data_IF_993701885759
#
_entry.id   IF_993701885759
#
_cell.length_a   1.000
_cell.length_b   1.000
_cell.length_c   1.000
_cell.angle_alpha   90.00
_cell.angle_beta   90.00
_cell.angle_gamma   90.00
#
_symmetry.space_group_name_H-M   'P 1'
#
loop_
_entity.id
_entity.type
_entity.pdbx_description
1 polymer ?
#
# COMPACT_ATOMS: atom_id res chain seq x y z
N UNK A 1 4.46 1.89 -21.19
CA UNK A 1 4.13 1.36 -20.53
C UNK A 1 2.72 0.60 -20.13
N UNK A 2 2.22 -0.40 -19.96
CA UNK A 2 1.45 -1.37 -20.17
C UNK A 2 -0.13 -1.10 -18.75
N UNK A 3 -0.89 -0.96 -18.24
CA UNK A 3 -1.49 -1.24 -17.35
C UNK A 3 -2.62 -2.42 -17.65
N UNK A 4 -2.60 -3.08 -16.35
CA UNK A 4 -3.40 -4.33 -17.16
C UNK A 4 -4.39 -3.95 -17.04
N UNK A 5 -5.31 -4.65 -18.13
CA UNK A 5 -6.74 -4.54 -18.59
C UNK A 5 -7.67 -4.93 -17.65
N UNK A 6 -8.76 -4.95 -17.10
CA UNK A 6 -9.89 -4.64 -15.76
C UNK A 6 -10.23 -6.22 -16.01
N UNK A 7 -10.55 -6.55 -17.36
CA UNK A 7 -10.84 -7.77 -18.05
C UNK A 7 -9.92 -9.05 -17.15
N UNK A 8 -8.83 -8.42 -17.80
CA UNK A 8 -8.12 -9.68 -17.29
C UNK A 8 -7.87 -9.86 -15.96
N UNK A 9 -7.51 -9.23 -14.77
CA UNK A 9 -8.15 -9.01 -13.68
C UNK A 9 -8.94 -9.90 -13.17
N UNK A 10 -9.79 -9.42 -13.98
CA UNK A 10 -11.24 -10.11 -13.27
C UNK A 10 -11.18 -11.55 -14.10
N UNK A 11 -10.84 -12.00 -14.88
CA UNK A 11 -10.78 -13.49 -15.64
C UNK A 11 -9.73 -14.41 -14.89
N UNK A 12 -8.41 -13.68 -13.93
CA UNK A 12 -7.50 -14.19 -13.09
C UNK A 12 -8.19 -14.13 -12.04
N UNK A 13 -9.67 -14.02 -11.84
CA UNK A 13 -10.13 -14.66 -10.60
C UNK A 13 -9.56 -13.10 -9.00
N UNK A 14 -9.30 -12.56 -9.22
CA UNK A 14 -8.92 -11.30 -8.43
C UNK A 14 -10.40 -10.59 -8.22
N UNK A 15 -10.40 -10.39 -6.89
CA UNK A 15 -11.56 -9.05 -6.60
C UNK A 15 -10.89 -7.32 -6.84
N UNK A 16 -9.59 -7.29 -7.30
CA UNK A 16 -9.54 -5.82 -7.17
C UNK A 16 -7.88 -5.80 -7.24
N UNK A 17 -7.47 -4.73 -6.94
CA UNK A 17 -6.17 -4.32 -6.94
C UNK A 17 -6.04 -2.99 -6.05
N UNK A 18 -4.43 -3.74 -5.48
CA UNK A 18 -4.01 -2.10 -4.61
C UNK A 18 -3.09 -1.74 -5.73
N UNK A 19 -2.99 -0.17 -5.89
CA UNK A 19 -2.79 0.59 -6.55
C UNK A 19 -2.18 1.87 -6.40
N UNK A 20 -0.69 1.82 -6.65
CA UNK A 20 -0.02 3.37 -6.62
C UNK A 20 -0.45 4.58 -6.65
N UNK A 21 -0.37 5.30 -5.90
CA UNK A 21 -0.83 7.01 -5.71
C UNK A 21 0.69 7.55 -5.39
N UNK A 22 1.69 7.16 -5.98
CA UNK A 22 2.99 7.54 -6.20
C UNK A 22 3.40 7.57 -7.61
N UNK A 23 4.57 8.51 -7.95
CA UNK A 23 5.25 8.53 -9.38
C UNK A 23 5.89 7.40 -9.46
N UNK A 24 6.86 6.73 -10.53
CA UNK A 24 7.68 5.98 -10.19
C UNK A 24 8.96 7.23 -10.32
N UNK A 25 10.32 6.71 -9.52
CA UNK A 25 11.37 7.66 -9.07
C UNK A 25 12.29 7.00 -10.50
N UNK A 26 13.47 7.72 -10.44
CA UNK A 26 14.06 7.90 -11.65
C UNK A 26 14.55 6.27 -11.48
N UNK A 27 14.79 6.27 -13.07
CA UNK A 27 15.59 5.18 -13.68
C UNK A 27 14.48 3.90 -14.01
N UNK A 28 13.45 4.39 -13.21
CA UNK A 28 12.43 3.09 -13.15
C UNK A 28 11.08 3.49 -14.06
N UNK A 29 10.39 3.07 -14.59
CA UNK A 29 9.22 2.81 -15.30
C UNK A 29 8.14 2.11 -15.81
N UNK A 30 7.18 1.85 -14.06
CA UNK A 30 6.47 1.61 -13.54
C UNK A 30 4.80 1.70 -13.92
N UNK A 31 4.25 1.24 -15.06
CA UNK A 31 3.08 1.40 -15.74
C UNK A 31 1.93 1.63 -14.90
N UNK A 32 2.11 1.02 -13.82
CA UNK A 32 0.64 1.50 -12.56
C UNK A 32 1.09 2.47 -11.30
N UNK A 33 2.66 3.61 -11.81
CA UNK A 33 2.55 4.68 -11.04
C UNK A 33 2.35 5.89 -11.69
N UNK A 34 1.27 6.81 -11.35
CA UNK A 34 0.22 6.59 -10.59
C UNK A 34 -1.00 5.88 -11.18
N UNK A 35 -1.81 5.38 -10.35
CA UNK A 35 -3.04 5.05 -10.82
C UNK A 35 -3.47 6.60 -11.22
N UNK A 36 -4.44 6.81 -12.22
CA UNK A 36 -5.57 7.85 -13.17
C UNK A 36 -6.95 7.16 -13.15
N UNK A 37 -7.42 8.73 -13.28
CA UNK A 37 -8.91 8.55 -13.07
C UNK A 37 -9.47 8.10 -14.14
N UNK A 38 -9.16 7.86 -15.16
CA UNK A 38 -9.58 6.98 -16.45
C UNK A 38 -9.59 5.39 -16.06
N UNK A 39 -8.06 4.84 -15.26
CA UNK A 39 -8.19 3.72 -15.03
C UNK A 39 -8.94 2.99 -13.78
N UNK A 40 -9.10 3.97 -12.92
CA UNK A 40 -10.09 3.88 -11.68
C UNK A 40 -11.21 3.41 -12.32
N UNK A 41 -11.60 4.00 -13.32
CA UNK A 41 -13.22 4.08 -13.53
C UNK A 41 -13.14 2.56 -14.67
N UNK A 42 -12.33 2.81 -15.49
CA UNK A 42 -12.14 0.95 -15.86
C UNK A 42 -12.20 0.10 -14.83
N UNK A 43 -11.38 -0.18 -13.97
CA UNK A 43 -11.37 -0.69 -12.86
C UNK A 43 -12.60 -1.21 -12.29
N UNK A 44 -13.46 0.20 -11.64
CA UNK A 44 -14.60 -0.02 -11.02
C UNK A 44 -15.62 -0.42 -12.35
N UNK A 45 -15.78 -0.12 -13.54
CA UNK A 45 -16.41 -0.94 -14.66
C UNK A 45 -16.67 -2.24 -14.53
N UNK A 46 -15.92 -2.85 -14.25
CA UNK A 46 -15.76 -4.13 -14.58
C UNK A 46 -15.88 -5.02 -13.24
N UNK A 47 -16.45 -4.18 -12.38
CA UNK A 47 -16.90 -4.88 -11.36
C UNK A 47 -15.81 -5.14 -9.59
N UNK A 48 -14.49 -4.15 -9.87
CA UNK A 48 -12.98 -4.31 -9.39
C UNK A 48 -12.51 -3.81 -8.34
N UNK A 49 -12.62 -3.78 -7.16
CA UNK A 49 -12.12 -2.97 -5.95
C UNK A 49 -10.88 -2.12 -6.05
N UNK A 50 -10.79 -1.10 -5.58
CA UNK A 50 -9.15 -0.40 -5.53
C UNK A 50 -8.84 0.00 -3.92
N UNK A 51 -7.72 -0.16 -3.52
CA UNK A 51 -7.05 -0.20 -2.37
C UNK A 51 -5.71 0.78 -2.67
N UNK A 52 -5.77 2.17 -2.04
CA UNK A 52 -4.31 2.83 -2.31
C UNK A 52 -3.27 2.59 -1.88
N UNK A 53 -2.20 2.54 -2.26
CA UNK A 53 -0.36 2.05 -1.91
C UNK A 53 -0.08 3.51 -2.55
N UNK A 54 0.91 3.91 -1.22
CA UNK A 54 2.17 4.77 -1.80
C UNK A 54 3.35 4.23 -1.49
N UNK A 55 3.95 4.28 -2.34
CA UNK A 55 5.83 3.79 -2.08
C UNK A 55 6.40 4.60 -3.88
N UNK A 56 7.55 5.88 -3.23
CA UNK A 56 8.10 6.54 -4.38
C UNK A 56 9.40 5.61 -4.12
N UNK A 57 10.35 5.62 -3.13
CA UNK A 57 11.73 5.48 -2.42
C UNK A 57 11.57 3.55 -2.60
N UNK A 58 12.79 2.91 -2.75
CA UNK A 58 13.48 1.43 -2.75
C UNK A 58 14.60 1.52 -1.79
N UNK A 59 14.96 0.46 -0.98
CA UNK A 59 15.89 0.20 -0.56
C UNK A 59 17.08 -0.10 -1.80
N UNK A 60 18.42 0.58 -1.98
CA UNK A 60 19.44 0.26 -2.81
C UNK A 60 18.93 1.05 -3.91
N UNK A 61 17.96 1.78 -3.76
CA UNK A 61 17.33 2.27 -5.81
C UNK A 61 17.88 3.77 -5.45
N UNK A 62 17.83 4.13 -6.79
CA UNK A 62 18.31 5.77 -7.38
C UNK A 62 17.10 6.67 -6.22
N UNK A 63 16.24 6.21 -5.48
CA UNK A 63 15.70 7.03 -4.70
C UNK A 63 16.15 6.14 -2.79
N UNK A 64 16.15 6.32 -1.76
CA UNK A 64 15.84 5.38 -0.83
C UNK A 64 14.53 5.30 -0.50
N UNK A 65 14.31 4.84 0.50
CA UNK A 65 13.09 4.06 1.37
C UNK A 65 12.55 5.61 1.62
N UNK A 66 11.42 5.36 1.75
CA UNK A 66 10.30 6.71 1.57
C UNK A 66 10.73 7.31 3.85
N UNK A 67 10.72 6.01 4.14
CA UNK A 67 10.67 6.52 5.40
C UNK A 67 12.30 7.14 5.83
N UNK A 68 12.82 6.89 5.43
CA UNK A 68 14.20 7.44 5.79
C UNK A 68 14.28 9.40 6.09
N UNK A 69 13.53 9.93 5.64
CA UNK A 69 13.34 11.72 5.41
C UNK A 69 12.63 11.80 6.66
N UNK A 70 11.97 10.71 7.35
CA UNK A 70 11.58 11.13 8.98
C UNK A 70 10.35 12.46 8.57
N UNK A 71 9.76 12.90 9.39
CA UNK A 71 8.98 13.61 10.05
C UNK A 71 8.57 14.57 8.34
N UNK A 72 9.26 15.22 7.57
CA UNK A 72 9.25 16.14 6.56
C UNK A 72 9.22 15.27 5.80
N UNK A 73 9.98 13.84 5.57
CA UNK A 73 9.38 13.30 4.14
C UNK A 73 7.91 12.78 4.51
N UNK A 74 7.34 12.18 5.42
CA UNK A 74 6.20 12.08 5.92
C UNK A 74 5.05 13.11 5.20
N UNK A 75 5.31 14.13 5.49
CA UNK A 75 4.00 15.54 5.46
C UNK A 75 4.63 15.62 4.24
N UNK A 76 5.67 15.34 2.88
CA UNK A 76 5.34 16.01 1.68
C UNK A 76 5.05 14.25 1.14
N UNK A 77 5.63 12.95 1.24
CA UNK A 77 4.76 11.91 0.83
C UNK A 77 3.38 11.53 0.62
N UNK A 78 2.78 12.26 2.71
CA UNK A 78 1.10 12.21 2.37
C UNK A 78 0.05 13.18 1.13
N UNK A 79 0.94 14.69 1.51
CA UNK A 79 0.43 15.32 0.48
C UNK A 79 0.60 14.62 -1.07
N UNK A 80 1.60 14.18 -1.31
CA UNK A 80 1.48 13.65 -2.91
C UNK A 80 0.92 12.77 -3.13
N UNK A 81 0.78 11.43 -2.45
CA UNK A 81 -0.22 10.64 -2.38
C UNK A 81 -1.56 10.93 -1.86
N UNK A 82 -2.40 12.07 -1.55
CA UNK A 82 -3.33 12.45 -1.62
C UNK A 82 -3.88 13.19 -2.78
N UNK A 83 -2.71 13.56 -3.66
CA UNK A 83 -2.72 14.66 -4.30
C UNK A 83 -3.24 13.54 -5.47
N UNK A 84 -2.42 12.44 -5.35
CA UNK A 84 -2.81 11.65 -6.71
C UNK A 84 -4.35 10.83 -6.51
N UNK A 85 -4.30 10.53 -5.08
CA UNK A 85 -5.50 9.47 -4.91
C UNK A 85 -6.67 9.93 -4.90
N UNK A 86 -6.69 11.29 -4.77
CA UNK A 86 -8.24 12.63 -5.24
C UNK A 86 -7.95 12.55 -6.40
N UNK A 87 -6.77 12.93 -7.36
CA UNK A 87 -7.12 12.95 -8.83
C UNK A 87 -7.63 11.67 -9.26
N UNK A 88 -7.30 10.42 -9.09
CA UNK A 88 -7.74 9.40 -9.93
C UNK A 88 -9.11 9.00 -8.99
N UNK A 89 -9.69 9.85 -8.46
CA UNK A 89 -11.45 9.66 -8.00
C UNK A 89 -11.28 8.75 -6.36
N UNK A 90 -10.10 8.74 -5.75
CA UNK A 90 -10.24 7.97 -4.65
C UNK A 90 -11.46 8.36 -3.37
N UNK A 91 -11.59 7.66 -2.69
CA UNK A 91 -12.96 7.74 -1.83
C UNK A 91 -12.54 8.29 -1.06
N UNK A 92 -12.89 9.13 -0.14
CA UNK A 92 -12.83 10.74 0.76
C UNK A 92 -12.26 9.89 2.40
N UNK A 93 -13.07 8.80 2.72
CA UNK A 93 -12.43 8.46 3.89
C UNK A 93 -11.39 7.19 3.54
N UNK A 94 -10.90 7.05 2.41
CA UNK A 94 -10.15 5.46 2.26
C UNK A 94 -8.75 6.12 2.69
N UNK A 95 -8.22 4.58 3.30
CA UNK A 95 -6.73 4.61 3.90
C UNK A 95 -6.03 4.69 2.59
N UNK A 96 -4.41 5.19 2.72
CA UNK A 96 -3.30 5.36 1.82
C UNK A 96 -2.63 4.19 2.70
N UNK A 97 -2.65 2.63 2.22
CA UNK A 97 -1.14 2.39 2.71
C UNK A 97 0.06 2.76 2.42
N UNK A 98 0.81 2.98 3.36
CA UNK A 98 2.31 4.21 3.37
C UNK A 98 3.03 2.51 3.34
N UNK A 99 4.04 2.67 2.66
CA UNK A 99 5.33 1.31 2.24
C UNK A 99 6.54 1.30 2.68
N UNK A 100 6.61 0.45 4.27
CA UNK A 100 8.08 0.39 4.82
C UNK A 100 8.40 -0.66 3.83
N UNK A 101 8.97 -0.90 2.83
CA UNK A 101 9.60 -2.17 2.10
C UNK A 101 11.48 -2.10 2.31
N UNK A 102 11.12 -2.69 3.42
CA UNK A 102 12.73 -3.07 4.51
C UNK A 102 12.39 -3.82 5.29
N UNK A 103 12.90 -4.88 5.66
CA UNK A 103 13.37 -5.57 7.14
C UNK A 103 14.49 -4.36 8.35
N UNK A 104 13.43 -3.84 8.97
CA UNK A 104 14.06 -2.45 10.10
C UNK A 104 13.95 -3.29 11.24
N UNK A 105 14.87 -2.96 11.93
CA UNK A 105 14.80 -3.15 13.43
C UNK A 105 13.96 -2.28 13.99
N UNK A 106 13.84 -2.08 15.48
CA UNK A 106 13.32 -1.34 16.34
C UNK A 106 13.59 0.02 16.65
N UNK A 107 15.22 0.23 16.49
CA UNK A 107 16.18 1.44 16.17
C UNK A 107 15.71 2.50 15.29
N UNK A 108 15.77 1.49 13.95
CA UNK A 108 15.04 2.25 12.84
C UNK A 108 14.01 2.47 12.46
N UNK A 109 12.67 2.07 13.14
CA UNK A 109 11.56 2.48 13.66
C UNK A 109 11.53 3.54 14.28
N UNK A 110 12.33 3.26 15.85
CA UNK A 110 12.18 4.82 16.63
C UNK A 110 12.20 6.10 15.97
N UNK A 111 13.63 5.55 15.20
CA UNK A 111 14.09 6.97 14.67
C UNK A 111 13.57 7.40 13.03
N UNK A 112 12.92 6.93 12.59
CA UNK A 112 12.90 7.06 11.21
C UNK A 112 11.66 6.94 11.16
N UNK A 113 10.93 5.59 11.04
CA UNK A 113 9.83 5.25 10.81
C UNK A 113 8.33 5.76 11.51
N UNK A 114 8.47 5.69 12.66
CA UNK A 114 7.73 6.56 13.46
C UNK A 114 7.71 8.09 13.43
N UNK A 115 8.57 8.55 13.20
CA UNK A 115 8.33 10.05 13.32
C UNK A 115 7.83 10.68 11.41
N UNK A 116 8.33 9.49 9.97
CA UNK A 116 7.92 9.93 8.77
C UNK A 116 5.83 9.36 9.24
N UNK A 117 6.03 8.00 9.76
CA UNK A 117 3.97 7.81 10.10
C UNK A 117 3.32 9.32 10.56
N UNK A 118 4.13 9.90 11.96
CA UNK A 118 3.56 11.30 12.64
C UNK A 118 3.69 11.72 11.31
N UNK A 119 4.40 12.41 10.51
CA UNK A 119 4.60 13.42 9.79
C UNK A 119 3.38 13.10 8.52
N UNK A 120 3.26 11.80 7.89
CA UNK A 120 1.84 11.53 7.28
C UNK A 120 0.06 11.62 8.19
N UNK A 121 0.64 11.36 9.51
CA UNK A 121 -0.88 12.11 10.40
C UNK A 121 -1.05 12.91 10.65
N UNK A 122 -0.06 14.07 10.52
CA UNK A 122 0.11 15.40 10.60
C UNK A 122 -1.33 16.08 9.30
N UNK A 123 -0.92 15.06 8.15
CA UNK A 123 -1.57 15.36 7.16
C UNK A 123 -2.73 14.81 6.84
N UNK A 124 -2.91 14.14 6.92
CA UNK A 124 -4.14 12.39 6.64
C UNK A 124 -4.66 12.40 7.25
N UNK A 125 -4.55 12.37 9.15
CA UNK A 125 -4.89 11.63 10.39
C UNK A 125 -4.94 10.24 10.07
N UNK A 126 -4.72 9.76 11.49
CA UNK A 126 -4.25 8.32 11.64
C UNK A 126 -5.53 7.41 11.38
N UNK A 127 -6.51 7.34 11.06
CA UNK A 127 -7.58 7.03 10.44
C UNK A 127 -7.74 6.65 8.75
N UNK A 128 -7.03 7.50 8.19
CA UNK A 128 -6.32 7.49 6.58
C UNK A 128 -4.66 6.68 6.38
N UNK A 129 -4.38 6.58 7.49
CA UNK A 129 -2.81 6.09 7.22
C UNK A 129 -3.12 4.59 7.71
N UNK A 130 -2.54 3.70 6.30
CA UNK A 130 -1.92 2.39 6.92
C UNK A 130 -0.86 2.15 6.51
N UNK A 131 -0.37 0.87 7.05
CA UNK A 131 1.25 0.71 6.81
C UNK A 131 1.19 -0.61 6.05
N UNK A 132 2.11 -0.64 4.92
CA UNK A 132 2.03 -1.99 4.76
C UNK A 132 3.62 -2.27 5.03
N UNK A 133 4.31 -3.50 5.49
CA UNK A 133 5.18 -3.98 6.01
C UNK A 133 5.76 -5.40 6.76
N UNK A 134 6.55 -5.89 6.58
CA UNK A 134 6.85 -7.18 7.64
C UNK A 134 6.15 -7.13 8.90
N UNK A 135 5.70 -8.11 9.96
CA UNK A 135 5.05 -8.18 11.37
C UNK A 135 5.88 -7.47 12.11
N UNK A 136 7.11 -6.92 12.18
CA UNK A 136 7.43 -6.14 13.48
C UNK A 136 7.02 -4.98 13.47
N UNK A 137 7.36 -4.61 12.21
CA UNK A 137 6.38 -3.29 11.09
C UNK A 137 5.28 -2.94 11.63
N UNK A 138 4.20 -3.96 11.66
CA UNK A 138 3.09 -3.63 11.75
C UNK A 138 2.24 -3.77 13.50
N UNK A 139 3.02 -4.57 13.88
CA UNK A 139 3.02 -4.96 15.23
C UNK A 139 3.73 -2.91 15.93
N UNK A 140 4.68 -2.36 15.59
CA UNK A 140 5.40 -1.36 16.07
C UNK A 140 4.11 -0.66 15.97
N UNK A 141 3.53 -0.19 14.76
CA UNK A 141 2.72 0.77 13.72
C UNK A 141 1.27 0.69 15.06
N UNK A 142 0.75 -0.67 15.37
CA UNK A 142 -0.20 -0.80 16.15
C UNK A 142 0.06 -0.27 17.34
N UNK A 143 1.18 -0.61 18.32
CA UNK A 143 1.28 -0.01 19.52
C UNK A 143 1.49 1.11 19.88
N UNK A 144 2.43 2.11 18.48
CA UNK A 144 2.74 3.66 18.22
C UNK A 144 1.14 4.30 18.39
N UNK A 145 0.03 3.15 17.82
CA UNK A 145 -1.11 4.59 16.98
C UNK A 145 -1.59 4.58 16.39
N UNK A 146 -0.58 4.79 15.48
CA UNK A 146 0.02 5.29 13.73
C UNK A 146 -0.87 4.88 12.47
N UNK A 147 -1.52 3.67 12.97
CA UNK A 147 -2.38 3.28 11.58
C UNK A 147 -3.91 3.54 12.53
N UNK A 148 -4.83 3.46 11.19
CA UNK A 148 -6.47 3.36 11.53
C UNK A 148 -6.59 2.31 11.94
N UNK A 149 -8.24 2.42 12.07
CA UNK A 149 -9.18 1.14 12.31
C UNK A 149 -9.63 0.31 10.64
N UNK A 150 -10.02 -0.69 10.81
CA UNK A 150 -11.02 -1.01 10.09
C UNK A 150 -12.25 -1.32 10.70
N UNK A 151 -13.89 -0.76 9.65
CA UNK A 151 -15.01 -0.87 10.05
C UNK A 151 -15.14 -2.25 11.20
N UNK A 152 -14.41 -3.39 10.46
CA UNK A 152 -13.60 -4.38 11.04
C UNK A 152 -13.71 -4.48 12.40
N UNK A 153 -14.05 -5.08 13.75
CA UNK A 153 -13.30 -4.89 14.95
C UNK A 153 -12.34 -5.56 15.47
N UNK A 154 -11.14 -4.99 15.71
CA UNK A 154 -9.71 -5.76 16.17
C UNK A 154 -9.17 -5.45 14.87
N UNK A 155 -9.31 -5.15 13.66
CA UNK A 155 -8.57 -5.07 12.57
C UNK A 155 -8.26 -3.94 12.06
N UNK A 156 -6.98 -3.74 11.73
CA UNK A 156 -6.22 -2.47 11.08
C UNK A 156 -5.82 -1.86 9.76
N UNK A 157 -5.55 -0.90 9.17
CA UNK A 157 -4.81 -0.58 8.04
C UNK A 157 -3.63 -1.14 8.27
N UNK A 158 -3.18 -2.47 8.06
CA UNK A 158 -2.32 -3.01 8.20
C UNK A 158 -2.15 -3.97 7.00
N UNK A 159 -1.40 -3.79 5.78
CA UNK A 159 -1.17 -4.65 4.83
C UNK A 159 0.01 -5.55 5.32
N UNK A 160 0.26 -6.46 5.34
CA UNK A 160 1.33 -7.16 5.97
C UNK A 160 1.72 -8.13 4.94
N UNK A 161 3.39 -8.22 4.55
CA UNK A 161 4.15 -8.91 3.47
C UNK A 161 4.16 -9.81 4.15
N UNK A 162 4.63 -11.43 3.35
CA UNK A 162 5.49 -12.91 3.85
C UNK A 162 6.48 -12.28 4.26
N UNK A 163 7.36 -11.24 3.49
CA UNK A 163 8.41 -10.93 3.47
C UNK A 163 9.01 -9.98 4.81
N UNK A 164 10.07 -11.29 5.67
CA UNK A 164 10.56 -10.21 6.98
C UNK A 164 9.37 -10.77 8.15
N UNK A 165 8.41 -11.35 8.06
CA UNK A 165 7.21 -12.28 8.73
C UNK A 165 7.80 -13.08 9.34
N UNK A 166 8.49 -13.95 9.16
CA UNK A 166 9.17 -15.85 9.57
C UNK A 166 7.38 -16.79 9.44
N UNK A 167 7.15 -16.47 8.57
CA UNK A 167 5.51 -17.50 8.41
C UNK A 167 4.22 -16.93 9.38
N UNK A 168 4.42 -16.15 10.07
CA UNK A 168 3.45 -15.34 10.98
C UNK A 168 2.89 -14.19 10.18
N UNK A 169 1.40 -14.36 11.08
CA UNK A 169 0.76 -13.17 10.17
C UNK A 169 -0.30 -11.95 12.15
N UNK A 170 -0.25 -10.90 11.63
CA UNK A 170 -1.04 -10.21 13.04
C UNK A 170 -2.04 -10.15 12.32
N UNK A 171 -2.79 -11.02 13.52
CA UNK A 171 -4.41 -11.25 13.44
C UNK A 171 -5.09 -9.62 13.58
N UNK A 172 -4.76 -8.59 13.40
CA UNK A 172 -4.94 -7.07 13.11
C UNK A 172 -4.91 -6.55 11.61
N UNK A 173 -4.21 -7.63 10.88
CA UNK A 173 -3.89 -7.81 9.98
C UNK A 173 -5.06 -7.27 8.51
N UNK A 174 -5.13 -6.29 8.10
CA UNK A 174 -6.72 -7.20 6.66
C UNK A 174 -6.08 -6.66 5.55
N UNK A 175 -5.11 -6.68 5.28
CA UNK A 175 -4.34 -7.52 4.08
C UNK A 175 -3.57 -8.31 4.50
N UNK A 176 -2.72 -9.31 3.50
CA UNK A 176 -1.63 -10.37 3.51
C UNK A 176 -0.97 -10.32 1.89
N UNK A 177 0.31 -10.22 1.89
CA UNK A 177 0.59 -10.16 0.53
C UNK A 177 1.74 -11.43 0.47
N UNK A 178 0.96 -12.68 -0.08
CA UNK A 178 1.41 -13.86 0.25
C UNK A 178 2.13 -14.27 -1.25
N UNK A 179 2.13 -14.08 -1.86
CA UNK A 179 3.33 -13.68 -2.83
C UNK A 179 3.44 -12.25 -4.11
N UNK A 180 4.99 -12.84 -3.53
CA UNK A 180 6.46 -11.66 -4.20
C UNK A 180 6.54 -11.77 -5.76
N UNK A 181 6.46 -11.18 -6.26
CA UNK A 181 7.38 -11.67 -7.76
C UNK A 181 8.27 -11.16 -7.55
N UNK A 182 8.95 -12.17 -7.73
CA UNK A 182 11.02 -12.41 -7.61
C UNK A 182 11.09 -13.02 -8.95
N UNK A 183 12.34 -13.43 -9.38
CA UNK A 183 13.21 -13.93 -10.55
C UNK A 183 13.03 -15.33 -9.83
N UNK A 184 13.60 -15.89 -8.36
CA UNK A 184 13.46 -17.32 -7.52
C UNK A 184 11.96 -17.36 -7.07
N UNK A 185 11.04 -16.59 -6.98
CA UNK A 185 9.38 -17.03 -7.19
C UNK A 185 8.35 -16.15 -7.94
N UNK A 186 8.38 -16.48 -9.34
CA UNK A 186 7.39 -15.29 -10.25
C UNK A 186 6.01 -15.66 -9.60
N UNK A 187 6.26 -14.55 -9.57
CA UNK A 187 3.70 -14.19 -9.72
C UNK A 187 3.62 -14.46 -10.07
N UNK A 188 2.32 -15.40 -10.69
CA UNK A 188 1.63 -15.33 -11.97
C UNK A 188 1.17 -14.33 -12.63
N UNK A 189 0.94 -14.65 -13.90
CA UNK A 189 1.04 -13.48 -15.22
C UNK A 189 -0.61 -13.00 -15.79
N UNK A 190 -0.76 -11.91 -15.18
CA UNK A 190 -2.06 -11.77 -15.51
C UNK A 190 -2.30 -10.49 -16.30
N UNK A 191 -2.68 -10.63 -17.72
CA UNK A 191 -2.98 -9.58 -18.93
C UNK A 191 -1.47 -9.42 -19.31
N UNK A 192 -0.37 -10.55 -19.45
CA UNK A 192 0.52 -10.81 -19.76
C UNK A 192 1.92 -9.88 -18.76
N UNK A 193 1.45 -9.35 -17.46
CA UNK A 193 2.32 -9.20 -16.51
C UNK A 193 2.98 -9.78 -15.63
N UNK A 194 3.55 -10.17 -14.66
CA UNK A 194 3.83 -11.03 -13.46
C UNK A 194 3.04 -9.97 -12.58
N UNK A 195 2.43 -10.28 -11.55
CA UNK A 195 1.67 -10.02 -10.39
C UNK A 195 2.11 -9.92 -8.93
N UNK A 196 2.51 -9.30 -8.32
CA UNK A 196 2.23 -9.88 -6.92
C UNK A 196 0.78 -10.55 -6.22
N UNK A 197 0.55 -10.97 -5.21
CA UNK A 197 -0.62 -11.46 -4.65
C UNK A 197 -0.76 -11.33 -3.38
N UNK A 198 -2.34 -10.64 -2.88
CA UNK A 198 -2.65 -10.80 -1.71
C UNK A 198 -3.77 -10.96 -1.64
N UNK A 199 -4.17 -11.85 -0.09
CA UNK A 199 -5.52 -12.22 0.57
C UNK A 199 -6.05 -10.99 1.42
N UNK A 200 -7.36 -10.75 1.08
CA UNK A 200 -8.22 -9.94 1.69
C UNK A 200 -8.59 -10.87 3.17
N UNK A 201 -8.45 -10.34 4.11
CA UNK A 201 -8.56 -10.71 5.73
C UNK A 201 -9.62 -10.11 6.31
N UNK A 202 -10.12 -8.98 5.91
CA UNK A 202 -11.17 -8.40 6.43
C UNK A 202 -12.58 -8.00 5.18
N UNK A 203 -13.63 -7.63 5.52
CA UNK A 203 -14.48 -7.69 4.31
C UNK A 203 -14.19 -5.63 4.17
N UNK A 204 -13.47 -5.60 5.13
CA UNK A 204 -12.89 -4.01 4.26
C UNK A 204 -11.87 -3.96 4.92
N UNK A 205 -11.15 -3.54 3.68
CA UNK A 205 -9.44 -3.62 3.94
C UNK A 205 -9.10 -1.84 3.22
N UNK A 206 -9.92 -0.81 3.38
CA UNK A 206 -9.99 0.53 3.13
C UNK A 206 -10.07 0.53 1.22
N UNK A 207 -11.00 -0.73 0.61
CA UNK A 207 -11.36 -0.16 -0.73
C UNK A 207 -12.34 0.58 -0.92
N UNK A 208 -12.09 1.30 -1.49
CA UNK A 208 -12.71 2.89 -2.54
C UNK A 208 -14.00 3.01 -2.67
N UNK A 209 -14.56 1.72 -2.69
CA UNK A 209 -16.24 1.55 -2.90
C UNK A 209 -16.97 1.98 -1.74
N UNK A 210 -16.46 1.42 -0.37
CA UNK A 210 -16.79 1.33 0.71
C UNK A 210 -16.16 2.35 1.59
N UNK A 211 -15.99 3.84 0.88
CA UNK A 211 -15.04 4.64 1.97
C UNK A 211 -15.21 5.87 0.83
N UNK A 212 -16.80 6.27 0.13
CA UNK A 212 -16.82 7.67 -0.57
C UNK A 212 -16.23 9.00 0.30
#
# INVERSE_FOLDING_TARGET
MRQIPPEAIRAAGHAGVINYVSTSRPGSNFGAKPITLPYAKALTAAGLVIVSNYQYGKPGGTAPSDFTRGFAGGVADARTGWHHHTAAGGGQSAPIYFSVDDDIDRHTWNTLALPWFRGINSVLGVQRTGVYGGINVVQWAIEDGVIGFSRVQGRRWAWQTRSWSRGQIHPAAVLYQRIIDTPSNPGPVVGGIRVDVNDVLAADVGQWNLHP
#
